data_IF_152626522850
#
_entry.id   IF_152626522850
#
_cell.length_a   1.000
_cell.length_b   1.000
_cell.length_c   1.000
_cell.angle_alpha   90.00
_cell.angle_beta   90.00
_cell.angle_gamma   90.00
#
_symmetry.space_group_name_H-M   'P 1'
#
loop_
_entity.id
_entity.type
_entity.pdbx_description
1 polymer ?
#
# COMPACT_ATOMS: atom_id res chain seq x y z
N UNK A 1 -23.00 21.08 -26.77
CA UNK A 1 -22.10 19.83 -26.85
C UNK A 1 -20.99 18.68 -27.73
N UNK A 2 -20.01 19.65 -26.84
CA UNK A 2 -19.23 19.17 -28.40
C UNK A 2 -18.83 16.93 -28.11
N UNK A 3 -18.74 17.10 -29.25
CA UNK A 3 -18.16 14.88 -29.13
C UNK A 3 -17.77 14.89 -28.57
N UNK A 4 -17.32 13.91 -27.69
CA UNK A 4 -16.01 13.57 -26.99
C UNK A 4 -15.18 12.36 -27.71
N UNK A 5 -13.75 13.01 -28.01
CA UNK A 5 -12.82 12.54 -29.10
C UNK A 5 -13.22 10.99 -28.43
N UNK A 6 -12.66 9.81 -29.44
CA UNK A 6 -12.69 8.24 -29.36
C UNK A 6 -12.01 7.91 -28.28
N UNK A 7 -10.35 8.35 -28.02
CA UNK A 7 -9.87 8.30 -27.43
C UNK A 7 -9.90 8.62 -25.60
N UNK A 8 -11.03 9.55 -25.76
CA UNK A 8 -11.60 10.18 -24.74
C UNK A 8 -12.37 9.79 -24.23
N UNK A 9 -13.47 8.83 -24.50
CA UNK A 9 -13.84 7.63 -24.52
C UNK A 9 -13.26 6.13 -23.94
N UNK A 10 -12.58 5.55 -24.87
CA UNK A 10 -12.01 4.48 -23.82
C UNK A 10 -10.94 5.06 -22.55
N UNK A 11 -10.55 5.73 -22.80
CA UNK A 11 -10.17 6.32 -21.22
C UNK A 11 -10.58 6.48 -20.28
N UNK A 12 -12.15 7.25 -20.92
CA UNK A 12 -13.19 7.33 -19.27
C UNK A 12 -13.43 5.55 -19.03
N UNK A 13 -13.95 4.86 -19.76
CA UNK A 13 -14.22 3.77 -19.84
C UNK A 13 -13.16 2.73 -19.12
N UNK A 14 -11.91 3.05 -19.27
CA UNK A 14 -10.91 2.36 -18.56
C UNK A 14 -11.20 2.92 -17.32
N UNK A 15 -11.23 3.84 -16.77
CA UNK A 15 -11.77 4.45 -15.42
C UNK A 15 -12.77 3.84 -14.89
N UNK A 16 -14.23 3.88 -15.58
CA UNK A 16 -14.99 3.32 -15.40
C UNK A 16 -15.20 1.61 -14.63
N UNK A 17 -14.68 1.12 -15.54
CA UNK A 17 -13.77 -0.80 -15.29
C UNK A 17 -13.59 -0.43 -14.27
N UNK A 18 -12.71 -0.15 -13.71
CA UNK A 18 -11.40 0.41 -12.92
C UNK A 18 -12.42 0.54 -11.57
N UNK A 19 -13.08 1.55 -11.52
CA UNK A 19 -13.22 2.09 -10.46
C UNK A 19 -14.92 0.91 -10.28
N UNK A 20 -15.22 0.06 -10.55
CA UNK A 20 -16.47 -1.17 -10.42
C UNK A 20 -15.24 -2.16 -10.09
N UNK A 21 -14.61 -2.27 -10.35
CA UNK A 21 -13.37 -3.66 -10.10
C UNK A 21 -13.53 -2.83 -8.63
N UNK A 22 -12.65 -1.70 -7.87
CA UNK A 22 -12.88 -1.31 -6.63
C UNK A 22 -13.90 -1.79 -6.29
N UNK A 23 -14.86 -1.05 -6.41
CA UNK A 23 -16.47 -1.31 -5.84
C UNK A 23 -16.56 -2.45 -5.12
N UNK A 24 -16.59 -3.47 -6.47
CA UNK A 24 -16.58 -5.09 -6.17
C UNK A 24 -15.53 -6.00 -5.01
N UNK A 25 -14.23 -4.87 -5.42
CA UNK A 25 -13.29 -5.34 -4.28
C UNK A 25 -13.93 -5.03 -2.69
N UNK A 26 -14.61 -3.71 -2.36
CA UNK A 26 -14.79 -3.53 -1.28
C UNK A 26 -15.62 -5.04 -0.50
N UNK A 27 -16.09 -5.59 -1.29
CA UNK A 27 -17.55 -5.95 -0.67
C UNK A 27 -17.10 -7.99 -0.64
N UNK A 28 -16.07 -8.17 -1.66
CA UNK A 28 -15.68 -9.52 -1.70
C UNK A 28 -13.78 -9.75 -1.99
N UNK A 29 -13.54 -11.05 -1.33
CA UNK A 29 -12.22 -11.47 -1.71
C UNK A 29 -11.91 -11.63 -2.73
N UNK A 30 -10.67 -10.98 -3.20
CA UNK A 30 -9.74 -10.86 -4.81
C UNK A 30 -10.19 -12.87 -5.36
N UNK A 31 -9.68 -13.55 -4.63
CA UNK A 31 -10.70 -15.00 -5.14
C UNK A 31 -12.04 -15.17 -5.54
N UNK A 32 -12.81 -14.18 -5.30
CA UNK A 32 -14.01 -14.50 -5.34
C UNK A 32 -14.50 -14.00 -6.56
N UNK A 33 -13.45 -12.75 -6.90
CA UNK A 33 -13.94 -11.65 -8.39
C UNK A 33 -13.05 -12.29 -9.38
N UNK A 34 -14.14 -11.94 -10.70
CA UNK A 34 -14.38 -12.36 -11.90
C UNK A 34 -14.85 -11.11 -12.66
N UNK A 35 -14.75 -11.56 -13.97
CA UNK A 35 -14.77 -10.70 -14.88
C UNK A 35 -16.71 -9.93 -14.95
N UNK A 36 -16.99 -10.95 -14.91
CA UNK A 36 -18.76 -10.77 -14.50
C UNK A 36 -19.17 -9.95 -13.55
N UNK A 37 -18.84 -10.22 -12.03
CA UNK A 37 -18.90 -9.04 -11.28
C UNK A 37 -18.41 -7.47 -11.28
N UNK A 38 -17.18 -7.45 -12.18
CA UNK A 38 -16.65 -5.94 -13.09
C UNK A 38 -18.12 -5.11 -13.93
N UNK A 39 -18.23 -6.22 -15.06
CA UNK A 39 -19.37 -6.15 -15.85
C UNK A 39 -20.53 -5.77 -15.13
N UNK A 40 -21.44 -6.30 -14.31
CA UNK A 40 -22.68 -5.94 -13.36
C UNK A 40 -21.97 -5.01 -13.03
N UNK A 41 -20.93 -4.66 -11.74
CA UNK A 41 -20.70 -3.14 -11.42
C UNK A 41 -20.59 -2.05 -12.14
N UNK A 42 -20.26 -2.23 -13.69
CA UNK A 42 -20.03 -1.33 -14.29
C UNK A 42 -21.24 -0.84 -15.04
N UNK A 43 -22.05 -1.65 -15.41
CA UNK A 43 -23.33 -1.76 -15.93
C UNK A 43 -22.94 -1.61 -17.63
N UNK A 44 -21.50 -2.27 -17.67
CA UNK A 44 -21.49 -2.55 -18.88
C UNK A 44 -21.13 -3.75 -19.74
N UNK A 45 -21.61 -4.61 -20.83
CA UNK A 45 -21.51 -5.92 -21.31
C UNK A 45 -19.75 -6.71 -20.57
N UNK A 46 -20.23 -7.74 -20.87
CA UNK A 46 -18.50 -8.05 -20.24
C UNK A 46 -17.64 -8.49 -21.71
N UNK A 47 -18.04 -8.53 -22.50
CA UNK A 47 -17.72 -8.45 -24.07
C UNK A 47 -16.75 -6.91 -23.89
N UNK A 48 -17.45 -5.90 -23.67
CA UNK A 48 -17.15 -4.55 -23.53
C UNK A 48 -15.85 -4.41 -22.52
N UNK A 49 -16.06 -5.09 -21.18
CA UNK A 49 -14.84 -4.63 -20.27
C UNK A 49 -13.75 -6.27 -20.86
N UNK A 50 -13.75 -7.18 -21.31
CA UNK A 50 -12.94 -7.92 -21.54
C UNK A 50 -12.33 -7.28 -23.03
N UNK A 51 -12.58 -6.36 -23.89
CA UNK A 51 -11.85 -5.67 -24.74
C UNK A 51 -10.46 -4.66 -23.96
N UNK A 52 -11.47 -3.82 -22.98
CA UNK A 52 -10.88 -2.72 -22.21
C UNK A 52 -9.65 -2.96 -21.89
N UNK A 53 -9.90 -4.93 -20.81
CA UNK A 53 -8.77 -5.33 -20.27
C UNK A 53 -8.62 -6.44 -21.09
N UNK A 54 -7.92 -6.54 -22.06
CA UNK A 54 -7.90 -8.11 -22.43
C UNK A 54 -7.43 -9.22 -21.56
N UNK A 55 -6.39 -8.96 -20.22
CA UNK A 55 -6.09 -9.83 -19.24
C UNK A 55 -6.95 -9.39 -18.00
N UNK A 56 -6.75 -10.28 -17.34
CA UNK A 56 -6.81 -10.20 -15.57
C UNK A 56 -6.28 -9.51 -14.72
N UNK A 57 -4.66 -10.27 -14.80
CA UNK A 57 -3.74 -9.38 -14.44
C UNK A 57 -3.42 -7.43 -14.84
N UNK A 58 -3.90 -7.58 -16.63
CA UNK A 58 -3.96 -5.70 -16.48
C UNK A 58 -5.44 -5.45 -15.30
N UNK A 59 -6.14 -5.38 -15.62
CA UNK A 59 -7.62 -5.06 -14.84
C UNK A 59 -7.12 -4.98 -13.28
N UNK A 60 -6.21 -6.03 -12.73
CA UNK A 60 -5.49 -6.59 -11.52
C UNK A 60 -4.62 -5.31 -10.81
N UNK A 61 -4.08 -4.89 -11.74
CA UNK A 61 -2.81 -4.09 -11.59
C UNK A 61 -3.42 -2.56 -11.59
N UNK A 62 -4.10 -2.54 -12.65
CA UNK A 62 -4.39 -0.94 -12.68
C UNK A 62 -5.69 -0.72 -11.42
N UNK A 63 -6.42 -1.20 -11.24
CA UNK A 63 -7.28 -1.13 -9.93
C UNK A 63 -5.99 -0.80 -8.62
N UNK A 64 -4.87 -1.49 -8.28
CA UNK A 64 -4.22 -1.33 -7.49
C UNK A 64 -3.49 -0.15 -7.77
N UNK A 65 -3.13 0.70 -9.16
CA UNK A 65 -2.89 1.73 -9.23
C UNK A 65 -3.33 2.74 -8.95
N UNK A 66 -4.71 2.65 -9.41
CA UNK A 66 -5.61 3.98 -9.18
C UNK A 66 -6.26 3.69 -7.85
N UNK A 67 -6.44 2.57 -7.23
CA UNK A 67 -6.81 2.87 -5.68
C UNK A 67 -5.36 3.53 -5.15
N UNK A 68 -4.63 3.11 -5.10
CA UNK A 68 -3.31 3.63 -4.13
C UNK A 68 -3.28 5.26 -4.40
N UNK A 69 -3.38 5.61 -5.75
CA UNK A 69 -3.37 7.18 -6.33
C UNK A 69 -4.91 7.97 -5.61
N UNK A 70 -6.09 7.41 -5.56
CA UNK A 70 -7.17 7.70 -5.13
C UNK A 70 -7.10 7.93 -3.16
N UNK A 71 -6.33 6.91 -2.52
CA UNK A 71 -5.74 7.21 -1.34
C UNK A 71 -5.03 8.22 -0.98
N UNK A 72 -3.81 7.92 -1.87
CA UNK A 72 -2.20 8.56 -1.42
C UNK A 72 -2.21 9.81 -1.66
N UNK A 73 -2.90 10.60 -2.97
CA UNK A 73 -2.91 11.74 -3.83
C UNK A 73 -3.46 13.31 -2.76
N UNK A 74 -4.85 12.81 -1.67
CA UNK A 74 -5.35 13.62 -1.20
C UNK A 74 -4.54 13.82 0.37
N UNK A 75 -3.42 13.65 0.49
CA UNK A 75 -2.77 12.87 1.97
C UNK A 75 -1.45 13.64 1.12
N UNK A 76 -0.81 14.09 0.49
CA UNK A 76 0.94 14.11 -0.04
C UNK A 76 0.59 15.28 0.68
N UNK A 77 0.10 16.65 0.83
CA UNK A 77 0.15 17.68 1.14
C UNK A 77 0.30 17.75 2.64
N UNK A 78 0.27 16.43 3.38
CA UNK A 78 1.04 15.92 4.76
C UNK A 78 2.44 16.11 4.52
N UNK A 79 2.75 15.34 3.65
CA UNK A 79 4.02 15.04 3.64
C UNK A 79 5.02 15.94 3.74
N UNK A 80 4.56 16.77 2.77
CA UNK A 80 4.77 18.12 2.48
C UNK A 80 5.12 18.97 3.86
N UNK A 81 4.28 19.18 4.75
CA UNK A 81 4.00 19.73 5.85
C UNK A 81 4.42 19.48 7.17
N UNK A 82 4.69 17.93 6.98
CA UNK A 82 4.47 17.34 8.59
C UNK A 82 5.32 16.18 8.41
N UNK A 83 6.21 16.08 7.40
CA UNK A 83 7.14 14.88 6.95
C UNK A 83 6.24 13.72 7.16
N UNK A 84 7.32 12.38 6.71
CA UNK A 84 6.93 10.87 6.15
C UNK A 84 6.00 10.32 7.45
N UNK A 85 6.26 10.30 9.00
CA UNK A 85 6.02 9.57 9.47
C UNK A 85 4.66 10.28 10.02
N UNK A 86 4.28 11.23 9.96
CA UNK A 86 2.68 12.11 10.28
C UNK A 86 2.04 11.76 8.58
N UNK A 87 2.80 11.67 7.07
CA UNK A 87 1.85 11.12 6.44
C UNK A 87 1.55 9.56 6.32
N UNK A 88 2.32 8.74 6.80
CA UNK A 88 2.12 7.28 7.29
C UNK A 88 1.25 6.91 8.07
N UNK A 89 0.91 7.88 9.21
CA UNK A 89 -0.55 7.81 10.12
C UNK A 89 -1.60 8.30 9.41
N UNK A 90 -1.09 9.43 8.55
CA UNK A 90 -2.84 9.61 8.03
C UNK A 90 -3.42 8.58 6.64
N UNK A 91 -2.30 7.81 6.13
CA UNK A 91 -2.41 6.45 5.35
C UNK A 91 -3.28 5.45 6.43
N UNK A 92 -2.76 5.21 7.18
CA UNK A 92 -3.11 4.51 8.19
C UNK A 92 -4.81 4.77 8.98
N UNK A 93 -4.98 5.79 9.07
CA UNK A 93 -6.34 6.34 9.25
C UNK A 93 -7.48 6.30 7.98
N UNK A 94 -7.08 6.91 6.89
CA UNK A 94 -7.64 6.07 5.83
C UNK A 94 -7.94 4.50 5.51
N UNK A 95 -6.88 3.88 6.71
CA UNK A 95 -7.41 2.29 6.35
C UNK A 95 -7.91 2.13 7.16
N UNK A 96 -8.14 2.73 8.21
CA UNK A 96 -9.51 2.06 9.62
C UNK A 96 -10.47 2.56 8.90
N UNK A 97 -10.63 3.98 8.11
CA UNK A 97 -12.15 4.08 7.78
C UNK A 97 -12.64 3.20 6.56
N UNK A 98 -11.05 2.41 5.85
CA UNK A 98 -12.15 1.71 4.57
C UNK A 98 -10.84 0.26 4.38
N UNK A 99 -10.56 -0.49 5.33
CA UNK A 99 -9.58 -1.48 5.05
C UNK A 99 -9.68 -2.24 3.76
N UNK A 100 -10.84 -1.91 3.14
CA UNK A 100 -10.78 -3.26 1.79
C UNK A 100 -9.82 -2.85 1.13
N UNK A 101 -8.83 -1.62 0.79
CA UNK A 101 -7.34 -1.66 0.06
C UNK A 101 -6.41 -2.40 0.68
N UNK A 102 -6.52 -2.35 2.08
CA UNK A 102 -5.22 -3.57 2.27
C UNK A 102 -5.61 -4.92 2.69
N UNK A 103 -6.79 -5.31 2.25
CA UNK A 103 -7.35 -6.64 2.14
C UNK A 103 -6.75 -7.21 0.85
N UNK A 104 -7.10 -6.03 -0.02
CA UNK A 104 -6.50 -6.55 -1.45
C UNK A 104 -5.23 -6.29 -1.84
N UNK A 105 -4.25 -5.36 -1.42
CA UNK A 105 -2.71 -5.44 -1.38
C UNK A 105 -2.30 -7.19 -0.27
N UNK A 106 -2.81 -7.04 0.51
CA UNK A 106 -2.60 -8.29 1.11
C UNK A 106 -2.73 -9.62 0.51
N UNK A 107 -3.63 -9.70 0.03
CA UNK A 107 -4.21 -10.48 -1.32
C UNK A 107 -2.97 -10.95 -2.60
N UNK A 108 -2.90 -9.83 -2.66
CA UNK A 108 -1.53 -9.77 -4.21
C UNK A 108 0.17 -9.83 -3.24
N UNK A 109 0.10 -10.52 -2.33
CA UNK A 109 1.79 -10.18 -1.49
C UNK A 109 1.82 -11.92 -1.77
N UNK A 110 0.59 -12.68 -1.77
CA UNK A 110 0.81 -14.18 -1.63
C UNK A 110 1.21 -14.13 -3.31
N UNK A 111 0.18 -13.44 -4.30
CA UNK A 111 0.67 -13.63 -5.33
C UNK A 111 2.14 -13.26 -5.64
N UNK A 112 2.84 -12.29 -5.47
CA UNK A 112 4.03 -11.70 -5.37
C UNK A 112 5.00 -12.43 -4.91
N UNK A 113 4.71 -13.17 -4.05
CA UNK A 113 5.65 -14.11 -3.19
C UNK A 113 6.05 -15.69 -3.81
N UNK A 114 5.11 -15.91 -4.79
CA UNK A 114 4.77 -17.17 -5.27
C UNK A 114 5.82 -17.16 -6.28
N UNK A 115 6.66 -17.91 -6.35
CA UNK A 115 7.99 -18.22 -7.16
C UNK A 115 7.54 -18.59 -8.69
N UNK A 116 8.48 -17.81 -9.70
CA UNK A 116 7.97 -18.00 -11.03
C UNK A 116 6.20 -17.54 -11.48
N UNK A 117 5.78 -16.26 -10.48
CA UNK A 117 4.02 -16.07 -11.20
C UNK A 117 4.37 -14.97 -11.86
N UNK A 118 3.77 -14.90 -12.92
CA UNK A 118 3.63 -14.15 -14.18
C UNK A 118 4.23 -12.61 -13.71
N UNK A 119 2.81 -12.59 -12.59
CA UNK A 119 2.85 -10.55 -12.10
C UNK A 119 3.84 -10.47 -11.01
N UNK A 120 4.85 -11.41 -10.69
CA UNK A 120 5.52 -11.14 -9.64
C UNK A 120 5.99 -9.92 -9.57
N UNK A 121 7.37 -9.84 -10.92
CA UNK A 121 8.08 -8.79 -11.30
C UNK A 121 7.05 -7.53 -11.31
N UNK A 122 6.17 -7.14 -11.41
CA UNK A 122 5.20 -6.17 -11.94
C UNK A 122 4.54 -5.60 -10.58
N UNK A 123 4.48 -6.75 -9.39
CA UNK A 123 4.10 -6.06 -8.17
C UNK A 123 5.47 -5.68 -7.92
N UNK A 124 6.43 -6.11 -7.61
CA UNK A 124 7.47 -5.90 -7.23
C UNK A 124 8.29 -4.78 -7.40
N UNK A 125 7.49 -3.78 -8.69
CA UNK A 125 7.94 -2.46 -9.02
C UNK A 125 7.44 -1.42 -8.16
N UNK A 126 6.24 -1.82 -8.00
CA UNK A 126 4.96 -1.42 -6.79
C UNK A 126 5.97 -1.41 -5.63
N UNK A 127 6.00 -2.25 -4.84
CA UNK A 127 6.67 -2.63 -3.40
C UNK A 127 7.77 -1.36 -3.35
N UNK A 128 8.72 -1.64 -4.33
CA UNK A 128 9.94 -1.20 -4.69
C UNK A 128 9.84 0.29 -4.71
N UNK A 129 8.95 0.92 -5.73
CA UNK A 129 8.56 2.24 -5.61
C UNK A 129 8.05 3.08 -3.98
N UNK A 130 7.06 2.37 -3.59
CA UNK A 130 6.47 2.57 -2.25
C UNK A 130 8.05 2.53 -1.19
N UNK A 131 8.89 1.71 -1.30
CA UNK A 131 9.76 1.85 -0.50
C UNK A 131 11.13 2.94 -0.70
N UNK A 132 11.28 3.34 -2.11
CA UNK A 132 11.96 4.51 -2.33
C UNK A 132 11.71 5.69 -2.34
N UNK A 133 10.34 5.70 -2.15
CA UNK A 133 9.42 7.03 -1.54
C UNK A 133 9.98 7.42 -0.48
N UNK A 134 9.49 6.13 0.67
CA UNK A 134 9.75 6.53 1.85
C UNK A 134 11.03 6.61 2.70
N UNK A 135 11.99 6.44 2.23
CA UNK A 135 13.42 6.14 2.21
C UNK A 135 13.65 7.51 1.81
N UNK A 136 13.33 8.27 0.21
CA UNK A 136 13.83 9.67 0.16
C UNK A 136 13.03 10.69 0.43
N UNK A 137 11.85 10.32 1.21
CA UNK A 137 11.35 11.55 2.27
C UNK A 137 11.80 11.60 4.04
N UNK A 138 12.30 10.12 4.22
CA UNK A 138 12.71 10.46 5.18
C UNK A 138 14.60 10.69 5.16
N UNK A 139 15.05 10.89 4.12
CA UNK A 139 16.25 11.79 3.87
C UNK A 139 16.05 13.09 3.57
N UNK A 140 15.18 13.66 2.81
CA UNK A 140 14.69 15.05 3.21
C UNK A 140 14.12 15.74 4.84
N UNK A 141 13.85 14.60 5.27
CA UNK A 141 12.79 14.91 6.77
C UNK A 141 14.31 15.04 7.87
N UNK A 142 15.55 14.38 7.75
CA UNK A 142 16.60 14.76 8.51
C UNK A 142 16.90 15.68 7.90
N UNK A 143 17.37 16.08 6.32
CA UNK A 143 17.72 16.78 5.71
C UNK A 143 17.33 18.66 6.12
N UNK A 144 15.98 18.61 6.54
CA UNK A 144 15.15 19.82 7.25
C UNK A 144 15.21 19.66 8.58
N UNK A 145 15.48 18.49 9.33
CA UNK A 145 15.69 18.93 10.89
C UNK A 145 14.24 18.61 11.51
N UNK A 146 13.56 17.62 10.75
CA UNK A 146 12.00 16.96 11.38
C UNK A 146 12.88 15.58 11.90
N UNK A 147 13.60 14.96 11.57
CA UNK A 147 14.13 13.91 12.02
C UNK A 147 15.56 13.88 12.54
N UNK A 148 15.85 13.31 13.25
CA UNK A 148 17.21 13.16 14.02
C UNK A 148 18.45 12.68 13.22
N UNK A 149 19.71 13.65 13.43
CA UNK A 149 20.79 13.07 12.21
C UNK A 149 21.74 11.71 12.69
N UNK A 150 21.02 11.15 14.10
CA UNK A 150 21.56 9.82 13.84
C UNK A 150 20.62 9.20 13.49
N UNK A 151 19.50 8.86 12.38
CA UNK A 151 18.84 8.59 11.68
C UNK A 151 19.65 7.84 10.33
N UNK A 152 19.39 6.48 10.40
CA UNK A 152 19.94 5.91 8.78
C UNK A 152 18.69 6.12 8.26
N UNK A 153 18.13 6.87 6.77
CA UNK A 153 16.99 6.95 6.17
C UNK A 153 16.84 5.62 5.62
N UNK A 154 17.67 4.89 5.25
CA UNK A 154 17.44 3.21 4.47
C UNK A 154 16.82 2.52 5.93
N UNK A 155 17.70 2.01 6.74
CA UNK A 155 17.20 0.96 7.73
C UNK A 155 15.84 2.16 8.43
N UNK A 156 15.64 3.31 8.99
CA UNK A 156 14.22 3.34 9.17
C UNK A 156 13.20 3.91 7.81
N UNK A 157 13.43 3.83 7.48
CA UNK A 157 12.29 3.47 6.06
C UNK A 157 11.68 1.91 6.24
N UNK A 158 12.93 0.89 6.13
CA UNK A 158 12.54 -0.33 6.10
C UNK A 158 11.66 -0.94 7.38
N UNK A 159 12.31 -0.04 8.67
CA UNK A 159 11.55 -0.16 10.55
C UNK A 159 10.04 0.09 10.08
N UNK A 160 9.96 1.15 9.68
CA UNK A 160 8.72 2.06 9.63
C UNK A 160 7.62 1.36 8.71
N UNK A 161 8.13 0.93 7.86
CA UNK A 161 7.21 -0.12 6.57
C UNK A 161 6.93 -1.26 7.16
N UNK A 162 8.26 -2.06 8.02
CA UNK A 162 7.60 -3.50 8.68
C UNK A 162 6.59 -2.99 9.87
N UNK A 163 6.60 -2.06 10.25
CA UNK A 163 5.60 -1.86 11.22
C UNK A 163 4.31 -1.22 10.64
N UNK A 164 4.50 -0.45 9.70
CA UNK A 164 3.78 -0.09 9.11
C UNK A 164 2.21 -1.02 8.65
N UNK A 165 2.96 -2.13 7.67
CA UNK A 165 2.28 -3.06 7.00
C UNK A 165 1.78 -4.55 8.24
N UNK A 166 2.90 -4.67 8.90
CA UNK A 166 2.82 -5.31 10.04
C UNK A 166 1.56 -5.38 10.79
N UNK A 167 1.24 -3.94 11.54
CA UNK A 167 0.21 -3.46 12.17
C UNK A 167 -1.26 -3.71 11.44
N UNK A 168 -1.33 -3.44 10.12
CA UNK A 168 -2.03 -3.73 9.33
C UNK A 168 -2.64 -4.98 8.82
N UNK A 169 -1.65 -5.94 8.85
CA UNK A 169 -1.98 -7.61 8.84
C UNK A 169 -2.77 -7.61 9.97
N UNK A 170 -2.37 -7.35 11.52
CA UNK A 170 -2.49 -7.81 12.16
C UNK A 170 -3.65 -7.71 12.78
N UNK A 171 -3.79 -6.47 12.20
CA UNK A 171 -5.58 -5.71 12.51
C UNK A 171 -6.69 -6.67 11.45
N UNK A 172 -6.69 -6.73 10.93
CA UNK A 172 -7.53 -7.50 9.48
C UNK A 172 -7.98 -8.95 10.39
N UNK A 173 -6.73 -9.65 11.60
CA UNK A 173 -7.24 -10.68 12.05
C UNK A 173 -7.80 -10.45 13.46
N UNK A 174 -7.67 -9.14 14.19
CA UNK A 174 -7.53 -9.28 15.65
C UNK A 174 -8.64 -7.64 14.98
N UNK A 175 -9.94 -7.84 15.33
CA UNK A 175 -11.29 -6.79 15.17
C UNK A 175 -11.19 -6.51 16.19
N UNK A 176 -10.45 -6.50 17.29
CA UNK A 176 -10.71 -5.51 18.83
C UNK A 176 -9.49 -4.51 18.89
N UNK A 177 -8.10 -4.50 17.70
CA UNK A 177 -7.02 -3.64 17.86
C UNK A 177 -7.25 -2.66 17.36
N UNK A 178 -6.83 -1.64 18.04
CA UNK A 178 -7.06 -0.06 17.70
C UNK A 178 -5.65 -0.15 17.24
N UNK A 179 -5.53 0.00 15.50
CA UNK A 179 -4.77 0.23 14.50
C UNK A 179 -4.02 1.08 14.63
N UNK A 180 -4.55 2.44 15.30
CA UNK A 180 -4.10 3.97 15.07
C UNK A 180 -3.26 3.98 16.22
N UNK A 181 -3.86 3.51 17.62
CA UNK A 181 -2.88 3.73 18.64
C UNK A 181 -1.74 2.84 18.67
N UNK A 182 -2.14 1.69 18.31
CA UNK A 182 -1.06 0.65 18.08
C UNK A 182 0.16 1.06 17.17
N UNK A 183 -0.38 2.01 15.98
CA UNK A 183 0.64 2.70 14.75
C UNK A 183 1.79 3.69 16.09
N UNK A 184 0.50 4.64 16.69
CA UNK A 184 0.95 5.74 17.58
C UNK A 184 2.47 5.45 17.94
N UNK A 185 2.33 4.40 18.87
CA UNK A 185 3.17 3.59 19.56
C UNK A 185 3.89 3.61 19.55
N UNK A 186 4.06 2.21 18.61
CA UNK A 186 4.63 1.57 17.81
C UNK A 186 5.67 2.39 17.48
N UNK A 187 5.75 3.59 16.34
CA UNK A 187 6.49 4.40 15.66
C UNK A 187 6.94 5.55 16.90
N UNK A 188 5.93 6.03 18.13
CA UNK A 188 6.83 6.54 18.84
C UNK A 188 8.43 6.21 19.25
N UNK A 189 7.98 4.87 19.52
CA UNK A 189 9.20 4.06 20.23
C UNK A 189 10.45 3.96 19.09
N UNK A 190 9.70 3.87 18.24
CA UNK A 190 10.78 3.36 17.01
C UNK A 190 11.41 4.87 16.71
N UNK A 191 10.96 6.44 16.89
CA UNK A 191 11.59 7.34 16.33
C UNK A 191 12.51 7.56 18.01
N UNK A 192 11.92 7.54 19.08
CA UNK A 192 12.97 7.48 20.28
C UNK A 192 14.31 6.40 20.07
N UNK A 193 14.13 5.48 19.11
CA UNK A 193 15.32 4.62 18.59
C UNK A 193 16.04 5.45 17.54
N UNK A 194 15.33 6.01 16.54
CA UNK A 194 16.22 6.69 15.59
C UNK A 194 17.14 8.01 16.34
N UNK A 195 16.76 8.67 17.32
CA UNK A 195 17.77 9.93 17.90
C UNK A 195 18.74 9.40 18.75
N UNK A 196 19.20 7.47 18.74
CA UNK A 196 20.25 7.48 19.42
C UNK A 196 21.17 6.71 18.14
N UNK A 197 22.30 6.88 18.58
CA UNK A 197 23.32 5.99 17.81
C UNK A 197 23.02 4.77 17.53
N UNK A 198 23.20 4.29 16.05
CA UNK A 198 23.40 2.94 16.57
C UNK A 198 24.35 2.02 16.77
N UNK A 199 24.15 0.39 17.26
CA UNK A 199 24.54 -0.20 18.30
C UNK A 199 24.21 -1.57 17.83
N UNK A 200 24.88 -1.88 16.98
CA UNK A 200 25.02 -3.46 16.64
C UNK A 200 23.92 -4.38 17.84
N UNK A 201 23.26 -5.12 17.46
CA UNK A 201 22.72 -5.77 18.51
C UNK A 201 23.53 -7.25 19.11
N UNK A 202 23.61 -7.21 20.10
CA UNK A 202 25.00 -8.39 20.99
C UNK A 202 23.55 -9.48 21.32
N UNK A 203 23.40 -10.27 20.39
CA UNK A 203 22.48 -11.65 21.04
C UNK A 203 23.42 -12.40 21.89
N UNK A 204 23.27 -12.86 23.13
CA UNK A 204 23.53 -14.00 23.35
C UNK A 204 22.94 -15.90 23.49
N UNK A 205 22.99 -15.89 21.75
CA UNK A 205 22.63 -17.03 21.40
C UNK A 205 23.73 -18.58 21.43
N UNK A 206 24.66 -18.27 21.70
CA UNK A 206 25.66 -18.92 21.85
C UNK A 206 25.41 -19.68 23.50
N UNK A 207 24.72 -19.37 24.48
CA UNK A 207 23.92 -19.88 25.47
C UNK A 207 23.32 -20.87 25.30
N UNK A 208 22.59 -21.17 23.97
CA UNK A 208 21.12 -21.73 23.53
C UNK A 208 22.12 -23.21 22.93
N UNK A 209 22.96 -23.57 23.27
CA UNK A 209 23.41 -25.01 22.37
C UNK A 209 23.88 -25.95 23.22
N UNK A 210 23.12 -26.07 24.83
CA UNK A 210 23.46 -27.16 25.55
C UNK A 210 21.76 -27.00 26.07
N UNK A 211 20.95 -26.96 25.54
CA UNK A 211 19.97 -27.82 25.90
C UNK A 211 19.88 -28.96 24.47
#
# INVERSE_FOLDING_TARGET
MLPVAPADAAARLRVEVVGAMIRVLRVRALHEVAFEHVATESGHPIDIVTEVFPTWDGLLLATIDQWNEQRTLPLMPIAERSGTVVFLRAIVGANVADPSLMRFLTSTLNIAATPHHPLAPMLYVRWRRFHAFVQQALQHDVEVGREPDTMEPARGAEQLLATYEGLQLQSMVRPEMDLLESFDRAVTRLREGWSRAYVPPVWDLDALETV
#
